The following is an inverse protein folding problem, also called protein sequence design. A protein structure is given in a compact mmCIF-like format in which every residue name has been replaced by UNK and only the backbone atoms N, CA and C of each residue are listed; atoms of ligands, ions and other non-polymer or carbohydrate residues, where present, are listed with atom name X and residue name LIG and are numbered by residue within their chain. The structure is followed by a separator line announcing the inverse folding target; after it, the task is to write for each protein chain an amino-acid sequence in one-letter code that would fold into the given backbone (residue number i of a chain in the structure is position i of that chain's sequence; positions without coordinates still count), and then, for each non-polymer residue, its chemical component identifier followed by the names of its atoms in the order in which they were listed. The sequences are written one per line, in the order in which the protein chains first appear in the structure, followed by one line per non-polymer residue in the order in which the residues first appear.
data_IF_533783172491
#
_entry.id   IF_533783172491
#
_cell.length_a   1.000
_cell.length_b   1.000
_cell.length_c   1.000
_cell.angle_alpha   90.00
_cell.angle_beta   90.00
_cell.angle_gamma   90.00
#
_symmetry.space_group_name_H-M   'P 1'
#
loop_
_entity.id
_entity.type
_entity.pdbx_description
1 polymer ?
#
# COMPACT_ATOMS: atom_id res chain seq x y z
N UNK A 1 9.70 1.76 -16.16
CA UNK A 1 8.84 1.07 -15.42
C UNK A 1 8.24 -0.71 -16.18
N UNK A 2 7.13 -0.81 -14.95
CA UNK A 2 6.79 -2.10 -15.39
C UNK A 2 5.67 -2.25 -16.34
N UNK A 3 5.63 -2.88 -17.51
CA UNK A 3 4.60 -2.57 -18.33
C UNK A 3 3.16 -3.04 -18.05
N UNK A 4 2.54 -3.74 -16.80
CA UNK A 4 1.65 -3.82 -16.98
C UNK A 4 1.14 -2.82 -15.87
N UNK A 5 1.92 -1.71 -15.09
CA UNK A 5 1.66 -0.49 -14.63
C UNK A 5 1.60 0.19 -15.55
N UNK A 6 2.81 0.30 -16.65
CA UNK A 6 2.35 1.57 -17.60
C UNK A 6 0.82 1.41 -18.88
N UNK A 7 0.90 0.30 -18.29
CA UNK A 7 -0.78 -0.34 -19.81
C UNK A 7 -2.03 0.30 -18.46
N UNK A 8 -1.71 0.10 -17.08
CA UNK A 8 -3.10 0.45 -16.33
C UNK A 8 -2.72 2.27 -16.11
N UNK A 9 -2.00 2.62 -16.24
CA UNK A 9 -2.02 4.12 -16.52
C UNK A 9 -2.84 4.79 -17.70
N UNK A 10 -2.29 3.70 -18.60
CA UNK A 10 -2.63 4.48 -20.46
C UNK A 10 -4.00 3.97 -20.40
N UNK A 11 -4.81 2.94 -19.70
CA UNK A 11 -6.06 2.72 -19.83
C UNK A 11 -6.87 4.09 -18.67
N UNK A 12 -5.99 4.30 -17.97
CA UNK A 12 -6.87 5.20 -16.91
C UNK A 12 -7.09 6.69 -17.81
N UNK A 13 -6.10 6.76 -18.85
CA UNK A 13 -5.97 8.06 -19.47
C UNK A 13 -4.67 8.84 -18.90
N UNK A 14 -3.73 8.37 -18.05
CA UNK A 14 -2.63 9.41 -17.80
C UNK A 14 -1.66 8.69 -18.93
N UNK A 15 -1.76 10.41 -19.97
CA UNK A 15 -0.40 10.45 -20.79
C UNK A 15 0.91 10.55 -20.30
N UNK A 16 0.81 11.75 -19.41
CA UNK A 16 2.35 11.95 -18.62
C UNK A 16 2.28 12.20 -17.19
N UNK A 17 3.41 11.65 -16.39
CA UNK A 17 3.47 11.75 -14.90
C UNK A 17 3.67 13.49 -14.59
N UNK A 18 2.70 13.41 -13.53
CA UNK A 18 2.58 14.34 -12.51
C UNK A 18 4.00 14.51 -12.20
N UNK A 19 4.87 16.11 -11.41
CA UNK A 19 5.93 16.05 -11.24
C UNK A 19 6.69 14.86 -9.97
N UNK A 20 5.47 14.58 -8.70
CA UNK A 20 5.44 13.79 -7.73
C UNK A 20 5.58 12.50 -8.18
N UNK A 21 5.04 11.76 -8.95
CA UNK A 21 5.44 10.77 -9.87
C UNK A 21 6.56 10.56 -10.59
N UNK A 22 6.84 11.21 -11.28
CA UNK A 22 8.46 10.99 -12.13
C UNK A 22 9.42 11.21 -11.05
N UNK A 23 9.51 12.25 -9.88
CA UNK A 23 10.38 12.02 -8.82
C UNK A 23 10.35 10.75 -8.02
N UNK A 24 9.21 10.26 -8.10
CA UNK A 24 9.59 8.72 -7.23
C UNK A 24 9.41 7.65 -7.70
N UNK A 25 9.78 7.95 -9.53
CA UNK A 25 10.32 6.34 -10.11
C UNK A 25 11.71 6.81 -10.54
N UNK A 26 12.26 7.71 -10.65
CA UNK A 26 13.79 8.04 -10.43
C UNK A 26 14.67 6.44 -9.82
N UNK A 27 15.03 5.81 -11.02
CA UNK A 27 16.20 4.64 -10.53
C UNK A 27 17.00 4.56 -9.40
N UNK A 28 17.42 5.99 -9.59
CA UNK A 28 18.32 6.61 -7.82
C UNK A 28 18.24 6.10 -6.92
N UNK A 29 16.48 5.82 -6.92
CA UNK A 29 16.04 5.89 -5.39
C UNK A 29 15.11 4.52 -5.39
N UNK A 30 15.20 3.74 -5.98
CA UNK A 30 14.57 2.05 -6.00
C UNK A 30 14.66 1.39 -4.55
N UNK A 31 15.75 1.11 -3.93
CA UNK A 31 16.36 1.21 -2.97
C UNK A 31 16.00 1.92 -1.44
N UNK A 32 15.82 3.21 -2.04
CA UNK A 32 15.44 4.36 -0.79
C UNK A 32 14.82 3.96 -0.35
N UNK A 33 14.14 4.45 1.39
CA UNK A 33 13.23 5.19 1.70
C UNK A 33 12.95 6.54 1.43
N UNK A 34 11.66 6.84 1.20
CA UNK A 34 11.35 8.07 0.75
C UNK A 34 10.53 9.08 1.60
N UNK A 35 10.61 10.24 1.84
CA UNK A 35 9.72 11.16 2.35
C UNK A 35 8.84 11.91 1.29
N UNK A 36 7.68 11.93 1.34
CA UNK A 36 6.90 12.11 -0.03
C UNK A 36 6.14 13.21 0.49
N UNK A 37 6.34 14.73 0.61
CA UNK A 37 4.95 15.68 0.48
C UNK A 37 4.53 16.26 -0.53
N UNK A 38 3.15 16.32 -0.89
CA UNK A 38 2.36 16.63 -2.10
C UNK A 38 1.27 16.76 -1.43
N UNK A 39 0.69 18.48 -2.40
CA UNK A 39 -0.55 18.39 -2.11
C UNK A 39 -1.69 17.44 -2.37
N UNK A 40 -2.92 17.59 -1.84
CA UNK A 40 -4.18 16.82 -2.26
C UNK A 40 -4.00 17.47 -3.50
N UNK A 41 -5.07 16.08 -4.58
CA UNK A 41 -4.90 16.15 -6.15
C UNK A 41 -4.14 16.33 -6.64
N UNK A 42 -2.76 15.89 -6.38
CA UNK A 42 -1.48 15.91 -7.27
C UNK A 42 -1.15 14.64 -7.50
N UNK A 43 -2.05 13.19 -6.87
CA UNK A 43 -1.05 11.87 -7.93
C UNK A 43 -0.80 11.35 -7.00
N UNK A 44 -0.88 12.02 -5.78
CA UNK A 44 0.19 10.70 -4.29
C UNK A 44 -0.12 9.55 -4.58
N UNK A 45 -0.88 9.15 -4.89
CA UNK A 45 -1.25 7.64 -3.88
C UNK A 45 -0.91 6.68 -5.42
N UNK A 46 -0.70 7.45 -6.78
CA UNK A 46 -0.14 6.61 -7.85
C UNK A 46 1.31 6.85 -7.98
N UNK A 47 1.63 8.42 -7.46
CA UNK A 47 2.93 8.42 -6.59
C UNK A 47 4.09 6.87 -5.96
N UNK A 48 3.49 6.82 -4.82
CA UNK A 48 3.74 5.76 -4.36
C UNK A 48 3.51 4.54 -4.62
N UNK A 49 2.17 3.98 -5.65
CA UNK A 49 1.83 3.36 -5.90
C UNK A 49 3.29 2.56 -7.10
N UNK A 50 3.52 3.48 -7.89
CA UNK A 50 4.52 3.62 -8.56
C UNK A 50 5.81 3.64 -8.30
N UNK A 51 6.33 3.82 -6.82
CA UNK A 51 7.76 3.99 -6.05
C UNK A 51 7.73 2.29 -5.49
N UNK A 52 6.66 1.89 -5.23
CA UNK A 52 6.94 0.71 -4.57
C UNK A 52 7.04 -0.67 -5.42
N UNK A 53 5.93 -0.54 -6.77
CA UNK A 53 6.21 -1.19 -7.78
C UNK A 53 7.20 -2.32 -7.97
N UNK A 54 8.65 -1.88 -8.26
CA UNK A 54 9.64 -2.73 -8.23
C UNK A 54 10.02 -3.90 -7.48
N UNK A 55 9.43 -2.95 -6.26
CA UNK A 55 10.16 -3.56 -4.31
C UNK A 55 8.94 -5.21 -4.32
N UNK A 56 7.91 -4.77 -5.15
CA UNK A 56 6.83 -5.69 -4.94
C UNK A 56 6.87 -6.58 -6.16
N UNK A 57 7.66 -6.38 -7.23
CA UNK A 57 7.03 -6.91 -8.23
C UNK A 57 8.52 -7.52 -9.10
N UNK A 58 9.82 -7.00 -8.71
CA UNK A 58 11.13 -7.23 -8.88
C UNK A 58 11.32 -6.98 -10.54
N UNK A 59 11.50 -7.90 -11.43
CA UNK A 59 11.53 -8.73 -12.76
C UNK A 59 10.37 -8.53 -13.25
N UNK A 60 9.17 -8.71 -12.95
CA UNK A 60 7.73 -9.55 -13.39
C UNK A 60 7.17 -8.88 -13.28
N UNK A 61 6.38 -8.79 -14.37
CA UNK A 61 5.14 -8.08 -14.81
C UNK A 61 3.85 -8.54 -13.93
N UNK A 62 3.43 -9.83 -13.11
CA UNK A 62 2.81 -10.29 -12.83
C UNK A 62 2.94 -10.69 -11.14
N UNK A 63 1.89 -10.38 -10.71
CA UNK A 63 2.08 -11.39 -9.01
C UNK A 63 1.71 -12.81 -9.25
N UNK A 64 2.24 -13.55 -8.50
CA UNK A 64 2.49 -14.44 -8.41
C UNK A 64 0.67 -15.17 -7.35
N UNK A 65 0.55 -16.34 -6.90
CA UNK A 65 -0.22 -16.49 -6.00
C UNK A 65 -0.65 -15.62 -4.20
N UNK A 66 -1.53 -15.13 -4.41
CA UNK A 66 -1.43 -14.39 -3.01
C UNK A 66 -1.73 -15.34 -2.09
N UNK A 67 -1.02 -14.77 -1.11
CA UNK A 67 -0.60 -15.47 0.24
C UNK A 67 -0.57 -14.29 1.30
N UNK A 68 0.86 -14.63 1.80
CA UNK A 68 1.11 -13.49 2.98
C UNK A 68 1.41 -11.81 1.77
N UNK A 69 0.63 -10.92 2.84
CA UNK A 69 0.93 -9.71 2.26
C UNK A 69 2.20 -9.29 1.80
N UNK A 70 2.45 -8.54 0.81
CA UNK A 70 3.78 -8.09 0.23
C UNK A 70 3.79 -6.35 0.53
N UNK A 71 2.86 -5.54 1.12
CA UNK A 71 2.96 -4.28 1.00
C UNK A 71 1.83 -4.10 1.97
N UNK A 72 2.26 -3.57 2.50
CA UNK A 72 0.99 -2.56 3.66
C UNK A 72 0.94 -0.55 3.41
N UNK A 73 -0.31 -0.24 3.43
CA UNK A 73 -0.89 0.77 3.24
C UNK A 73 -1.31 1.53 4.08
N UNK A 74 -1.08 2.41 4.99
CA UNK A 74 -1.66 2.63 6.10
C UNK A 74 -2.13 4.36 5.74
N UNK A 75 -3.70 4.42 5.96
CA UNK A 75 -4.10 5.93 6.03
C UNK A 75 -4.60 6.17 7.54
N UNK A 76 -4.74 7.41 7.82
CA UNK A 76 -5.62 7.61 8.98
C UNK A 76 -7.40 7.81 9.18
N UNK A 77 -7.67 7.76 8.02
CA UNK A 77 -9.38 7.52 7.88
C UNK A 77 -9.38 6.26 7.12
N UNK A 78 -11.10 6.00 7.20
CA UNK A 78 -11.71 5.26 6.36
C UNK A 78 -11.72 5.01 5.02
N UNK A 79 -12.23 6.20 4.94
CA UNK A 79 -12.28 7.10 3.81
C UNK A 79 -11.10 7.34 2.78
N UNK A 80 -10.25 7.67 3.11
CA UNK A 80 -9.01 7.57 2.41
C UNK A 80 -8.46 6.18 2.39
N UNK A 81 -8.67 5.73 3.50
CA UNK A 81 -7.91 3.95 2.83
C UNK A 81 -9.12 3.26 2.06
N UNK A 82 -10.36 3.52 1.62
CA UNK A 82 -10.82 3.19 0.59
C UNK A 82 -10.49 3.64 -0.56
N UNK A 83 -10.67 5.17 -0.77
CA UNK A 83 -9.59 5.75 -2.07
C UNK A 83 -8.68 5.06 -2.14
N UNK A 84 -7.62 5.00 -1.31
CA UNK A 84 -6.40 4.02 -1.52
C UNK A 84 -6.37 2.97 -2.44
N UNK A 85 -7.27 2.04 -1.77
CA UNK A 85 -7.91 0.89 -2.34
C UNK A 85 -8.31 0.91 -3.93
N UNK A 86 -9.17 1.94 -3.97
CA UNK A 86 -9.46 1.80 -5.57
C UNK A 86 -8.33 2.44 -6.59
N UNK A 87 -7.82 3.48 -6.54
CA UNK A 87 -6.43 3.97 -6.92
C UNK A 87 -5.53 2.48 -7.37
N UNK A 88 -5.28 1.66 -6.35
CA UNK A 88 -4.60 0.84 -6.19
C UNK A 88 -4.78 -0.58 -7.08
N UNK A 89 -6.03 -0.78 -6.88
CA UNK A 89 -6.46 -1.87 -7.84
C UNK A 89 -6.62 -1.70 -9.00
N UNK A 90 -7.12 -0.30 -9.52
CA UNK A 90 -6.81 -0.14 -10.88
C UNK A 90 -5.40 -0.18 -11.36
N UNK A 91 -4.48 0.59 -10.78
CA UNK A 91 -3.08 0.62 -11.01
C UNK A 91 -2.22 -1.00 -11.17
N UNK A 92 -2.75 -1.45 -10.23
CA UNK A 92 -2.41 -3.17 -10.20
C UNK A 92 -3.13 -3.97 -10.72
N UNK A 93 -4.06 -4.05 -11.32
CA UNK A 93 -5.20 -4.75 -11.81
C UNK A 93 -4.13 -5.67 -12.68
N UNK A 94 -3.72 -4.72 -13.73
CA UNK A 94 -3.30 -5.87 -15.33
C UNK A 94 -2.04 -6.55 -14.28
N UNK A 95 -1.95 -6.23 -13.13
CA UNK A 95 -0.56 -6.94 -12.46
C UNK A 95 -1.30 -8.52 -11.83
N UNK A 96 -2.28 -8.57 -11.67
CA UNK A 96 -3.27 -9.38 -11.16
C UNK A 96 -3.01 -9.40 -9.33
N UNK A 97 -2.81 -7.96 -9.00
CA UNK A 97 -2.99 -8.19 -7.61
C UNK A 97 -3.74 -8.02 -6.65
N UNK A 98 -4.17 -8.56 -5.95
CA UNK A 98 -5.00 -8.78 -4.96
C UNK A 98 -4.93 -7.91 -3.82
N UNK A 99 -6.21 -6.33 -3.69
CA UNK A 99 -5.86 -5.48 -3.12
C UNK A 99 -7.02 -5.88 -1.20
N UNK A 100 -6.79 -6.06 -0.33
CA UNK A 100 -7.93 -5.92 0.46
C UNK A 100 -7.36 -4.69 1.55
N UNK A 101 -8.48 -4.34 1.95
CA UNK A 101 -9.06 -3.53 3.18
C UNK A 101 -8.85 -4.03 4.39
N UNK A 102 -8.20 -3.14 5.55
CA UNK A 102 -8.84 -3.86 7.04
C UNK A 102 -9.15 -2.20 7.81
N UNK A 103 -10.12 -1.56 7.76
CA UNK A 103 -10.97 -0.50 8.21
C UNK A 103 -12.00 -0.49 9.21
N UNK A 104 -11.32 0.42 10.12
CA UNK A 104 -12.83 0.31 10.87
C UNK A 104 -14.53 0.74 10.21
N UNK A 105 -15.47 0.09 10.98
CA UNK A 105 -16.94 0.16 10.36
C UNK A 105 -16.80 -1.36 9.69
N UNK A 106 -16.03 -2.02 9.28
CA UNK A 106 -16.67 -3.01 8.45
C UNK A 106 -16.37 -4.29 9.41
N UNK A 107 -17.42 -5.89 8.46
CA UNK A 107 -17.19 -6.70 9.61
C UNK A 107 -15.85 -7.33 10.01
N UNK A 108 -14.90 -7.22 10.70
CA UNK A 108 -14.01 -8.36 11.05
C UNK A 108 -13.81 -9.59 10.59
N UNK A 109 -15.20 -10.52 11.15
CA UNK A 109 -15.13 -11.47 10.28
C UNK A 109 -14.92 -11.46 8.40
N UNK A 110 -15.51 -10.72 7.73
CA UNK A 110 -14.92 -10.21 6.64
C UNK A 110 -13.90 -10.11 6.09
N UNK A 111 -12.80 -9.38 6.91
CA UNK A 111 -11.85 -8.84 6.90
C UNK A 111 -10.87 -10.28 7.06
N UNK A 112 -11.01 -10.79 8.12
CA UNK A 112 -10.45 -11.84 8.14
C UNK A 112 -10.60 -13.08 7.12
N UNK A 113 -11.38 -13.25 6.56
CA UNK A 113 -11.94 -14.27 5.15
C UNK A 113 -11.04 -14.05 4.12
N UNK A 114 -10.81 -12.55 4.14
CA UNK A 114 -10.27 -12.20 2.80
C UNK A 114 -8.53 -12.31 2.86
N UNK A 115 -7.93 -12.11 4.01
CA UNK A 115 -6.98 -12.30 4.61
C UNK A 115 -6.54 -13.71 4.28
N UNK A 116 -7.15 -14.82 4.88
CA UNK A 116 -7.00 -15.89 4.63
C UNK A 116 -6.52 -16.48 3.90
N UNK A 117 -7.70 -15.65 2.56
CA UNK A 117 -7.54 -16.21 0.77
C UNK A 117 -6.04 -15.61 0.41
N UNK A 118 -5.70 -14.59 1.13
CA UNK A 118 -4.57 -14.30 0.74
C UNK A 118 -4.57 -12.66 0.07
N UNK A 119 -3.73 -11.99 0.07
CA UNK A 119 -3.58 -10.48 -0.12
C UNK A 119 -2.16 -10.00 -0.68
N UNK A 120 -1.80 -9.28 -1.49
CA UNK A 120 -0.79 -8.61 -2.35
C UNK A 120 -0.14 -7.55 -1.46
N UNK A 121 -1.48 -6.77 -1.45
CA UNK A 121 -1.41 -5.05 -0.94
C UNK A 121 -2.36 -4.97 -0.18
N UNK A 122 -2.49 -4.82 1.24
CA UNK A 122 -3.17 -4.44 2.36
C UNK A 122 -3.47 -3.33 2.61
N UNK A 123 -4.78 -2.32 2.30
CA UNK A 123 -4.69 -1.12 3.04
C UNK A 123 -5.29 -0.88 4.17
N UNK A 124 -5.04 -0.13 4.76
CA UNK A 124 -6.17 -0.05 6.66
C UNK A 124 -5.65 0.79 7.23
N UNK A 125 -6.41 0.90 7.97
CA UNK A 125 -6.68 2.09 9.26
C UNK A 125 -5.96 1.78 10.63
N UNK A 126 -5.18 2.00 11.20
CA UNK A 126 -3.63 1.68 12.31
C UNK A 126 -5.01 0.82 13.26
N UNK A 127 -5.98 1.68 13.55
CA UNK A 127 -6.50 0.36 14.92
C UNK A 127 -7.19 -0.61 14.71
N UNK A 128 -7.38 -1.00 12.92
CA UNK A 128 -8.43 -1.73 12.97
C UNK A 128 -7.16 -3.16 12.28
N UNK A 129 -5.86 -2.80 11.78
CA UNK A 129 -4.72 -3.30 11.36
C UNK A 129 -4.09 -3.84 12.89
N UNK A 130 -3.82 -3.14 13.60
CA UNK A 130 -3.69 -3.60 15.05
C UNK A 130 -4.27 -4.35 15.75
N UNK A 131 -5.49 -4.66 15.37
CA UNK A 131 -6.50 -5.66 16.03
C UNK A 131 -5.94 -7.16 15.16
N UNK A 132 -6.17 -7.28 13.86
CA UNK A 132 -5.67 -7.88 12.92
C UNK A 132 -4.28 -9.00 13.62
N UNK A 133 -3.32 -7.72 13.67
CA UNK A 133 -2.07 -8.15 14.26
C UNK A 133 -2.66 -9.09 15.39
N UNK A 134 -2.31 -8.81 16.52
CA UNK A 134 -2.95 -9.02 17.83
C UNK A 134 -4.00 -9.89 17.68
N UNK A 135 -4.81 -10.59 16.50
CA UNK A 135 -5.35 -11.75 16.96
C UNK A 135 -5.18 -12.91 15.88
N UNK A 136 -3.89 -12.69 15.06
CA UNK A 136 -2.87 -13.23 14.53
C UNK A 136 -3.43 -13.68 12.92
N UNK A 137 -4.62 -12.85 12.78
CA UNK A 137 -5.31 -12.73 11.41
C UNK A 137 -4.37 -12.12 10.01
N UNK A 138 -3.40 -11.97 10.31
CA UNK A 138 -2.41 -11.71 9.06
C UNK A 138 -0.91 -11.71 9.12
N UNK A 139 -0.39 -12.01 8.45
CA UNK A 139 0.79 -12.54 8.65
C UNK A 139 1.91 -11.61 7.61
N UNK A 140 2.51 -11.10 8.72
CA UNK A 140 3.60 -9.52 8.12
C UNK A 140 5.02 -10.12 7.90
N UNK A 141 5.34 -11.25 7.45
CA UNK A 141 6.60 -11.66 7.33
C UNK A 141 7.18 -11.79 6.13
N UNK A 142 6.02 -11.67 5.13
CA UNK A 142 6.35 -11.45 3.58
C UNK A 142 6.83 -9.69 3.45
N UNK A 143 5.90 -8.65 4.06
CA UNK A 143 6.09 -7.47 3.74
C UNK A 143 7.45 -7.08 2.94
N UNK A 144 7.77 -5.92 1.90
CA UNK A 144 8.27 -5.59 1.50
C UNK A 144 8.65 -4.51 1.60
N UNK A 145 7.55 -3.84 1.27
CA UNK A 145 7.37 -2.57 1.66
C UNK A 145 5.91 -1.52 2.72
N UNK A 146 6.45 -0.91 3.34
CA UNK A 146 5.56 0.18 4.13
C UNK A 146 5.04 1.26 3.59
N UNK A 147 4.12 2.05 3.34
CA UNK A 147 3.68 3.14 3.11
C UNK A 147 2.58 3.58 4.01
N UNK A 148 3.16 4.80 4.48
CA UNK A 148 2.34 5.40 5.78
C UNK A 148 1.55 6.90 5.06
N UNK A 149 0.63 7.28 4.90
CA UNK A 149 0.00 8.18 4.09
C UNK A 149 -0.60 8.97 4.86
N UNK A 150 -0.23 10.55 4.55
CA UNK A 150 -1.02 11.16 5.57
C UNK A 150 -0.21 10.81 6.89
N UNK A 151 1.48 10.63 7.12
CA UNK A 151 1.90 10.23 8.53
C UNK A 151 1.63 11.45 9.37
N UNK A 152 1.73 12.55 8.78
CA UNK A 152 1.26 13.74 10.06
C UNK A 152 -0.01 14.30 10.51
N UNK A 153 -1.03 13.70 9.79
CA UNK A 153 -2.17 13.65 10.43
C UNK A 153 -2.53 12.32 11.26
N UNK A 154 -1.66 10.88 11.55
CA UNK A 154 -1.95 10.12 12.17
C UNK A 154 -1.35 10.32 13.22
N UNK A 155 -0.29 10.84 13.26
CA UNK A 155 0.59 11.52 14.68
C UNK A 155 -0.29 12.36 15.59
N UNK A 156 -1.41 13.30 14.96
CA UNK A 156 -1.94 14.39 14.96
C UNK A 156 -3.38 13.65 15.73
N UNK A 157 -3.78 12.60 15.51
CA UNK A 157 -5.06 12.01 15.71
C UNK A 157 -4.52 11.02 17.17
N UNK A 158 -3.62 10.58 17.36
CA UNK A 158 -2.57 10.04 18.70
C UNK A 158 -2.89 8.53 17.95
N UNK A 159 -2.23 8.34 16.76
CA UNK A 159 -2.22 6.77 16.27
C UNK A 159 -0.94 6.52 16.25
N UNK A 160 0.06 7.22 17.58
CA UNK A 160 1.44 6.93 17.28
C UNK A 160 2.04 5.59 17.69
N UNK A 161 1.38 4.91 18.66
CA UNK A 161 1.51 3.80 19.48
C UNK A 161 1.23 2.59 18.80
N UNK A 162 -0.01 3.02 17.55
CA UNK A 162 -0.21 1.68 16.72
C UNK A 162 0.33 2.21 15.62
N UNK A 163 1.19 2.96 14.76
CA UNK A 163 2.06 2.59 14.26
C UNK A 163 3.55 2.40 14.49
N UNK A 164 3.87 2.46 15.89
CA UNK A 164 5.15 2.21 16.38
C UNK A 164 5.10 0.22 16.37
N UNK A 165 3.94 -0.23 17.23
CA UNK A 165 3.65 -1.25 17.11
C UNK A 165 3.74 -1.79 15.66
N UNK A 166 2.70 -1.70 14.66
CA UNK A 166 2.61 -2.46 12.71
C UNK A 166 4.49 -2.40 12.85
N UNK A 167 4.84 -0.98 12.81
CA UNK A 167 6.49 -0.97 12.45
C UNK A 167 7.24 -2.06 12.84
N UNK A 168 7.21 -2.43 14.26
CA UNK A 168 7.83 -2.96 15.23
C UNK A 168 7.73 -4.58 14.31
N UNK A 169 6.27 -5.13 14.35
CA UNK A 169 5.71 -5.89 13.62
C UNK A 169 5.86 -6.64 12.62
N UNK A 170 6.21 -6.00 11.49
CA UNK A 170 7.12 -5.63 10.34
C UNK A 170 8.70 -6.17 9.86
N UNK A 171 9.02 -6.96 8.88
CA UNK A 171 10.24 -7.05 9.02
C UNK A 171 11.38 -5.89 8.97
N UNK A 172 13.20 -5.79 9.45
CA UNK A 172 13.15 -5.01 9.53
C UNK A 172 13.91 -4.38 7.80
N UNK A 173 13.76 -5.81 6.91
CA UNK A 173 14.43 -5.28 5.63
C UNK A 173 13.21 -5.52 5.23
N UNK A 174 12.80 -3.75 4.63
CA UNK A 174 11.49 -3.17 4.04
C UNK A 174 11.37 -1.99 3.81
N UNK A 175 10.89 -1.40 2.69
CA UNK A 175 10.53 -0.38 2.46
C UNK A 175 9.68 0.63 2.57
#
# INVERSE_FOLDING_TARGET
MIQTIADALATQGYDSLTPVQEAVTNPDLVEADLLVSAQTGSGKTVAFGLAIAPTLLGDDEKFGHAGAPLALIIAPTRELAMQVSRELTWLYGKAGAVVTTCVGGMDTRTERRALDRGAHIVVATPGRLCDHIKRNNINLSDIRAVVLDEADEMLDLGFREELEFILSEAPEERR
#
